data_IF_780911834163
#
_entry.id   IF_780911834163
#
_cell.length_a   1.000
_cell.length_b   1.000
_cell.length_c   1.000
_cell.angle_alpha   90.00
_cell.angle_beta   90.00
_cell.angle_gamma   90.00
#
_symmetry.space_group_name_H-M   'P 1'
#
loop_
_entity.id
_entity.type
_entity.pdbx_description
1 polymer ?
#
# COMPACT_ATOMS: atom_id res chain seq x y z
N UNK A 1 -6.68 54.77 -9.25
CA UNK A 1 -6.86 53.79 -8.48
C UNK A 1 -7.19 52.54 -9.68
N UNK A 2 -6.10 51.32 -9.59
CA UNK A 2 -7.06 50.56 -10.41
C UNK A 2 -7.92 49.34 -9.83
N UNK A 3 -8.83 49.04 -10.88
CA UNK A 3 -9.90 48.01 -10.77
C UNK A 3 -9.17 46.60 -10.33
N UNK A 4 -9.38 46.01 -9.16
CA UNK A 4 -8.80 44.27 -9.43
C UNK A 4 -10.62 43.58 -8.86
N UNK A 5 -10.51 42.63 -9.62
CA UNK A 5 -11.69 41.35 -9.61
C UNK A 5 -10.89 40.54 -8.31
N UNK A 6 -11.43 39.65 -7.27
CA UNK A 6 -11.63 38.30 -7.17
C UNK A 6 -12.27 37.35 -7.15
N UNK A 7 -11.83 36.08 -7.68
CA UNK A 7 -13.21 35.16 -8.36
C UNK A 7 -13.07 33.90 -7.33
N UNK A 8 -13.85 33.91 -6.37
CA UNK A 8 -13.76 32.96 -5.35
C UNK A 8 -13.94 33.58 -3.74
N UNK A 9 -14.79 34.07 -2.93
CA UNK A 9 -14.64 34.45 -1.90
C UNK A 9 -14.47 33.45 -0.59
N UNK A 10 -13.64 32.44 -0.84
CA UNK A 10 -13.49 31.52 -0.05
C UNK A 10 -12.10 31.77 1.01
N UNK A 11 -11.75 30.91 2.05
CA UNK A 11 -10.53 31.40 3.47
C UNK A 11 -9.33 32.10 2.48
N UNK A 12 -8.89 31.27 1.14
CA UNK A 12 -7.72 32.49 0.55
C UNK A 12 -8.50 33.77 -0.19
N UNK A 13 -9.21 33.83 -0.79
CA UNK A 13 -9.94 35.10 -1.41
C UNK A 13 -9.86 36.21 -0.42
N UNK A 14 -10.82 36.21 1.04
CA UNK A 14 -10.69 36.82 1.77
C UNK A 14 -9.13 37.32 2.76
N UNK A 15 -8.32 36.32 2.49
CA UNK A 15 -6.82 36.17 2.86
C UNK A 15 -6.36 37.69 1.57
N UNK A 16 -6.11 37.31 0.72
CA UNK A 16 -5.80 37.89 -0.63
C UNK A 16 -6.71 39.52 -0.87
N UNK A 17 -8.18 39.67 -0.34
CA UNK A 17 -8.87 40.88 -0.21
C UNK A 17 -7.99 41.55 1.21
N UNK A 18 -7.68 40.90 2.25
CA UNK A 18 -6.73 42.06 2.98
C UNK A 18 -5.67 42.24 2.70
N UNK A 19 -4.62 41.49 1.61
CA UNK A 19 -3.63 41.79 1.16
C UNK A 19 -3.36 43.41 0.63
N UNK A 20 -4.62 43.02 -0.62
CA UNK A 20 -4.68 44.00 -1.31
C UNK A 20 -5.34 45.28 -1.74
N UNK A 21 -6.69 44.91 -0.19
CA UNK A 21 -7.79 46.58 -0.59
C UNK A 21 -7.10 47.72 0.10
N UNK A 22 -6.13 48.28 0.21
CA UNK A 22 -5.58 49.23 1.09
C UNK A 22 -4.98 50.16 -0.69
N UNK A 23 -5.03 49.34 -2.04
CA UNK A 23 -4.05 49.66 -2.81
C UNK A 23 -5.03 49.83 -4.02
N UNK A 24 -5.98 49.50 -3.92
CA UNK A 24 -6.91 48.69 -5.31
C UNK A 24 -8.09 49.04 -5.10
N UNK A 25 -9.03 49.19 -6.21
CA UNK A 25 -10.39 48.89 -5.77
C UNK A 25 -10.90 47.58 -5.87
N UNK A 26 -10.76 46.73 -4.79
CA UNK A 26 -11.10 45.59 -4.94
C UNK A 26 -12.84 45.13 -5.19
N UNK A 27 -13.40 43.84 -5.96
CA UNK A 27 -14.50 43.90 -5.71
C UNK A 27 -14.50 42.16 -5.78
N UNK A 28 -15.01 41.43 -4.60
CA UNK A 28 -14.65 40.17 -4.80
C UNK A 28 -16.30 39.09 -5.21
N UNK A 29 -16.32 38.03 -6.16
CA UNK A 29 -16.93 37.25 -6.67
C UNK A 29 -17.06 36.40 -6.02
N UNK A 30 -18.60 35.44 -6.36
CA UNK A 30 -18.39 33.66 -5.87
C UNK A 30 -19.41 33.33 -7.20
N UNK A 31 -19.62 32.04 -7.01
CA UNK A 31 -20.72 31.19 -8.04
C UNK A 31 -21.58 32.09 -8.74
N UNK A 32 -22.44 32.68 -7.82
CA UNK A 32 -23.58 33.34 -8.01
C UNK A 32 -23.88 34.62 -8.98
N UNK A 33 -22.30 34.90 -8.85
CA UNK A 33 -22.03 36.73 -9.72
C UNK A 33 -22.36 36.34 -10.92
N UNK A 34 -23.20 37.55 -11.30
CA UNK A 34 -22.55 37.59 -12.73
C UNK A 34 -21.16 38.01 -13.70
N UNK A 35 -20.67 36.70 -14.31
CA UNK A 35 -19.09 36.96 -15.01
C UNK A 35 -19.10 38.37 -15.04
N UNK A 36 -19.68 38.82 -16.56
CA UNK A 36 -19.67 40.07 -16.84
C UNK A 36 -19.29 41.14 -16.13
N UNK A 37 -19.56 41.57 -14.23
CA UNK A 37 -19.04 42.32 -13.70
C UNK A 37 -17.86 41.80 -13.36
N UNK A 38 -17.46 40.76 -13.40
CA UNK A 38 -16.15 40.32 -13.21
C UNK A 38 -15.43 41.47 -14.19
N UNK A 39 -15.53 41.27 -15.22
CA UNK A 39 -14.60 42.15 -16.49
C UNK A 39 -14.63 43.62 -16.33
N UNK A 40 -15.53 44.11 -15.87
CA UNK A 40 -15.38 45.24 -15.31
C UNK A 40 -13.82 45.94 -14.60
N UNK A 41 -13.48 44.74 -14.52
CA UNK A 41 -12.24 45.39 -13.73
C UNK A 41 -11.11 44.48 -15.09
N UNK A 42 -9.62 45.22 -14.78
CA UNK A 42 -8.34 44.53 -16.10
C UNK A 42 -7.91 43.73 -15.29
N UNK A 43 -8.04 43.47 -13.73
CA UNK A 43 -6.84 42.44 -13.08
C UNK A 43 -7.62 41.56 -12.32
N UNK A 44 -8.04 40.31 -12.94
CA UNK A 44 -8.78 39.29 -12.49
C UNK A 44 -7.65 38.17 -11.24
N UNK A 45 -7.81 37.75 -10.19
CA UNK A 45 -7.80 36.87 -9.17
C UNK A 45 -8.85 36.14 -9.24
N UNK A 46 -8.45 34.83 -9.29
CA UNK A 46 -8.73 33.46 -9.69
C UNK A 46 -7.83 32.68 -8.38
N UNK A 47 -9.24 32.87 -6.90
CA UNK A 47 -8.85 32.21 -5.65
C UNK A 47 -10.04 30.96 -5.24
N UNK A 48 -10.27 30.07 -6.69
CA UNK A 48 -11.20 28.98 -6.75
C UNK A 48 -10.58 28.02 -6.83
N UNK A 49 -11.22 26.89 -5.70
CA UNK A 49 -10.62 25.08 -5.55
C UNK A 49 -10.03 24.65 -7.24
N UNK A 50 -9.11 24.53 -6.87
CA UNK A 50 -7.60 23.70 -8.11
C UNK A 50 -8.48 23.11 -9.24
N UNK A 51 -9.45 22.06 -8.41
CA UNK A 51 -10.49 21.34 -9.48
C UNK A 51 -11.37 22.17 -10.20
N UNK A 52 -12.06 23.07 -9.58
CA UNK A 52 -13.08 23.91 -10.09
C UNK A 52 -12.34 24.83 -11.53
N UNK A 53 -11.09 25.33 -10.95
CA UNK A 53 -10.74 26.20 -11.96
C UNK A 53 -10.93 26.26 -13.42
N UNK A 54 -10.45 24.60 -14.08
CA UNK A 54 -10.93 24.60 -15.53
C UNK A 54 -12.31 24.72 -15.99
N UNK A 55 -13.25 24.51 -14.98
CA UNK A 55 -14.70 24.92 -15.45
C UNK A 55 -14.75 26.28 -15.69
N UNK A 56 -13.96 26.91 -14.33
CA UNK A 56 -14.35 28.34 -14.37
C UNK A 56 -13.59 29.53 -15.46
N UNK A 57 -12.49 28.72 -15.52
CA UNK A 57 -11.33 29.93 -16.85
C UNK A 57 -12.38 29.44 -18.29
N UNK A 58 -13.07 27.90 -18.21
CA UNK A 58 -13.75 27.57 -19.33
C UNK A 58 -15.21 29.00 -19.57
N UNK A 59 -16.11 28.53 -19.09
CA UNK A 59 -17.30 29.81 -18.55
C UNK A 59 -16.80 31.10 -18.83
N UNK A 60 -15.83 31.57 -18.37
CA UNK A 60 -15.61 32.86 -18.77
C UNK A 60 -14.37 33.26 -19.87
N UNK A 61 -13.94 32.46 -20.92
CA UNK A 61 -13.37 32.35 -21.84
C UNK A 61 -13.75 33.97 -23.16
N UNK A 62 -14.88 34.16 -23.08
CA UNK A 62 -15.77 35.30 -24.00
C UNK A 62 -15.84 36.39 -23.42
N UNK A 63 -15.21 36.25 -22.50
CA UNK A 63 -14.93 37.80 -21.79
C UNK A 63 -13.80 38.04 -21.83
N UNK A 64 -12.52 37.17 -21.84
CA UNK A 64 -10.96 37.78 -22.30
C UNK A 64 -10.90 38.88 -23.49
N UNK A 65 -9.99 39.38 -22.94
CA UNK A 65 -9.71 40.80 -24.08
C UNK A 65 -8.28 41.15 -23.61
N UNK A 66 -7.35 41.34 -24.40
CA UNK A 66 -6.30 41.99 -24.28
C UNK A 66 -5.41 42.77 -23.62
N UNK A 67 -6.56 43.81 -22.80
CA UNK A 67 -6.55 44.47 -21.43
C UNK A 67 -6.72 43.46 -20.13
N UNK A 68 -6.74 42.76 -20.14
CA UNK A 68 -7.39 41.54 -19.23
C UNK A 68 -5.83 41.08 -18.91
N UNK A 69 -5.46 41.22 -17.07
CA UNK A 69 -4.43 40.23 -16.90
C UNK A 69 -5.24 39.82 -15.68
N UNK A 70 -5.06 37.98 -16.44
CA UNK A 70 -5.03 36.86 -15.25
C UNK A 70 -4.56 36.29 -13.98
N UNK A 71 -4.64 36.60 -13.07
CA UNK A 71 -3.48 35.92 -11.87
C UNK A 71 -4.21 34.40 -11.10
N UNK A 72 -3.58 33.44 -11.44
CA UNK A 72 -3.76 32.05 -10.44
C UNK A 72 -2.99 32.32 -9.04
N UNK A 73 -3.91 31.77 -7.81
CA UNK A 73 -3.62 31.65 -6.77
C UNK A 73 -3.26 30.20 -5.95
N UNK A 74 -3.98 29.29 -7.19
CA UNK A 74 -3.61 28.01 -6.88
C UNK A 74 -2.30 27.07 -6.02
N UNK A 75 -2.90 25.83 -5.27
CA UNK A 75 -1.26 25.77 -4.57
C UNK A 75 -0.71 25.08 -5.89
N UNK A 76 -1.02 24.58 -6.66
CA UNK A 76 -0.62 24.04 -8.05
C UNK A 76 0.01 24.63 -9.41
N UNK A 77 1.10 24.49 -10.33
CA UNK A 77 0.94 25.19 -11.30
C UNK A 77 1.16 24.64 -12.45
N UNK A 78 1.77 23.71 -12.92
CA UNK A 78 1.45 23.23 -13.77
C UNK A 78 0.12 22.81 -14.36
N UNK A 79 -0.83 22.54 -13.58
CA UNK A 79 -2.30 22.91 -13.60
C UNK A 79 -3.24 23.91 -14.70
N UNK A 80 -2.84 24.96 -13.83
CA UNK A 80 -3.80 26.52 -14.18
C UNK A 80 -2.69 26.86 -15.53
N UNK A 81 -1.26 26.47 -15.54
CA UNK A 81 -0.60 26.55 -17.03
C UNK A 81 -1.12 25.86 -18.06
N UNK A 82 -1.51 24.83 -18.03
CA UNK A 82 -1.99 23.87 -18.89
C UNK A 82 -3.26 24.67 -19.19
N UNK A 83 -4.28 25.22 -18.31
CA UNK A 83 -5.37 25.75 -18.40
C UNK A 83 -5.46 26.88 -19.53
N UNK A 84 -4.77 27.54 -18.62
CA UNK A 84 -4.13 29.40 -19.08
C UNK A 84 -3.85 28.60 -20.68
N UNK A 85 -3.06 28.20 -20.79
CA UNK A 85 -2.69 27.94 -22.36
C UNK A 85 -3.87 27.24 -23.49
N UNK A 86 -4.59 26.26 -22.95
CA UNK A 86 -5.75 25.68 -23.77
C UNK A 86 -6.94 26.65 -23.99
N UNK A 87 -7.34 27.91 -22.84
CA UNK A 87 -7.97 28.70 -22.79
C UNK A 87 -7.90 30.08 -23.66
N UNK A 88 -6.34 30.21 -23.07
CA UNK A 88 -6.26 32.00 -23.62
C UNK A 88 -5.46 31.97 -25.64
N UNK A 89 -5.73 30.64 -25.99
CA UNK A 89 -5.11 30.53 -27.14
C UNK A 89 -5.83 31.80 -27.83
N UNK A 90 -5.30 32.26 -29.37
CA UNK A 90 -6.29 33.23 -29.92
C UNK A 90 -6.54 33.97 -29.26
N UNK A 91 -6.40 34.71 -28.01
CA UNK A 91 -6.40 35.96 -27.39
C UNK A 91 -5.13 36.24 -26.95
N UNK A 92 -5.13 37.86 -27.11
CA UNK A 92 -4.04 38.56 -26.44
C UNK A 92 -3.93 38.84 -25.05
N UNK A 93 -4.80 38.44 -23.98
CA UNK A 93 -5.39 38.38 -22.71
C UNK A 93 -3.66 37.72 -22.00
N UNK A 94 -3.17 38.67 -21.21
CA UNK A 94 -2.34 38.37 -20.20
C UNK A 94 -2.45 37.24 -18.88
N UNK A 95 -1.82 36.28 -18.48
CA UNK A 95 -1.72 35.99 -17.80
C UNK A 95 -0.16 35.40 -16.89
N UNK A 96 -0.88 35.33 -15.36
CA UNK A 96 0.48 35.10 -14.29
C UNK A 96 0.27 34.03 -13.54
N UNK A 97 1.16 33.13 -13.31
CA UNK A 97 0.87 31.85 -12.63
C UNK A 97 1.90 32.73 -11.03
N UNK A 98 1.08 32.58 -10.41
CA UNK A 98 1.41 32.72 -8.41
C UNK A 98 0.67 31.72 -7.34
N UNK A 99 1.39 32.05 -6.78
CA UNK A 99 1.35 30.76 -5.34
C UNK A 99 2.10 31.49 -4.00
N UNK A 100 1.19 31.98 -3.43
CA UNK A 100 1.23 32.65 -1.94
C UNK A 100 1.66 31.16 -1.32
N UNK A 101 2.38 30.86 -0.77
CA UNK A 101 2.93 29.83 0.33
C UNK A 101 2.21 29.92 1.50
N UNK A 102 1.31 30.94 1.54
CA UNK A 102 0.96 30.99 2.87
C UNK A 102 -0.56 31.14 2.97
N UNK A 103 -1.43 31.05 3.60
CA UNK A 103 -2.64 30.94 4.17
C UNK A 103 -3.43 32.01 4.95
N UNK A 104 -4.85 31.65 5.43
CA UNK A 104 -5.26 32.86 6.33
C UNK A 104 -4.97 32.24 7.71
N UNK A 105 -4.39 31.24 8.39
CA UNK A 105 -3.74 30.87 9.58
C UNK A 105 -2.35 31.39 9.60
N UNK A 106 -1.19 31.55 8.44
CA UNK A 106 0.00 31.82 8.39
C UNK A 106 0.19 33.78 8.59
N UNK A 107 -0.60 33.81 7.81
CA UNK A 107 -0.79 35.44 7.86
C UNK A 107 -1.44 36.43 8.71
N UNK A 108 -2.01 35.81 9.83
CA UNK A 108 -2.75 36.54 10.84
C UNK A 108 -2.27 37.56 11.39
N UNK A 109 -0.94 37.38 11.41
CA UNK A 109 0.34 38.86 12.28
C UNK A 109 0.68 39.99 11.14
N UNK A 110 0.33 39.57 9.66
CA UNK A 110 0.90 40.59 8.28
C UNK A 110 1.21 39.35 7.38
N UNK A 111 2.12 39.84 6.44
CA UNK A 111 2.48 39.01 5.10
C UNK A 111 4.18 39.49 4.72
N UNK A 112 4.64 39.98 5.98
CA UNK A 112 6.00 40.46 6.14
C UNK A 112 6.88 38.89 5.85
N UNK A 113 7.92 38.53 5.45
CA UNK A 113 8.62 37.44 4.87
C UNK A 113 7.86 36.41 4.53
N UNK A 114 6.55 36.40 4.17
CA UNK A 114 5.95 35.17 3.80
C UNK A 114 6.40 34.78 2.11
N UNK A 115 6.99 33.61 1.95
CA UNK A 115 6.81 33.24 0.43
C UNK A 115 5.73 33.20 -0.08
N UNK A 116 5.85 33.92 -1.44
CA UNK A 116 4.88 33.95 -2.66
C UNK A 116 5.59 33.51 -4.03
N UNK A 117 5.30 32.49 -4.70
CA UNK A 117 5.99 31.85 -6.33
C UNK A 117 5.57 32.80 -7.48
N UNK A 118 6.19 33.16 -8.13
CA UNK A 118 5.46 34.13 -9.64
C UNK A 118 6.55 33.27 -10.88
N UNK A 119 5.62 33.04 -12.06
CA UNK A 119 5.93 32.71 -13.12
C UNK A 119 5.01 33.87 -13.51
N UNK A 120 6.21 34.34 -14.91
CA UNK A 120 5.61 35.05 -15.87
C UNK A 120 4.76 34.68 -16.63
N UNK A 121 4.66 33.39 -16.93
CA UNK A 121 4.26 32.70 -17.97
C UNK A 121 4.01 33.14 -19.39
N UNK A 122 2.84 34.29 -19.52
CA UNK A 122 2.37 34.66 -20.66
C UNK A 122 2.69 36.11 -20.83
N UNK A 123 2.60 36.61 -19.40
CA UNK A 123 2.66 38.62 -19.09
C UNK A 123 3.72 38.56 -20.19
N UNK A 124 3.72 40.17 -20.51
CA UNK A 124 4.73 40.94 -20.74
C UNK A 124 5.61 41.36 -19.59
N UNK A 125 7.08 41.44 -19.83
CA UNK A 125 7.96 42.09 -18.96
C UNK A 125 7.28 43.40 -18.14
N UNK A 126 6.80 43.98 -18.10
CA UNK A 126 5.92 45.31 -17.59
C UNK A 126 5.26 44.91 -16.49
N UNK A 127 3.82 43.79 -17.07
CA UNK A 127 3.43 43.34 -15.99
C UNK A 127 3.68 42.59 -14.89
N UNK A 128 4.50 41.71 -15.43
CA UNK A 128 5.46 40.93 -14.63
C UNK A 128 6.29 41.74 -13.54
N UNK A 129 6.91 42.48 -13.96
CA UNK A 129 7.92 42.97 -13.02
C UNK A 129 6.95 44.34 -12.36
N UNK A 130 5.64 44.53 -12.34
CA UNK A 130 4.54 45.48 -11.30
C UNK A 130 4.28 44.37 -10.56
N UNK A 131 4.16 43.23 -10.88
CA UNK A 131 3.75 42.61 -9.58
C UNK A 131 4.65 42.08 -8.88
N UNK A 132 5.48 41.65 -9.02
CA UNK A 132 6.85 41.04 -8.67
C UNK A 132 7.21 42.34 -7.19
N UNK A 133 7.33 43.51 -8.02
CA UNK A 133 7.82 44.36 -7.24
C UNK A 133 6.89 44.93 -6.05
N UNK A 134 5.52 45.22 -6.31
CA UNK A 134 4.23 45.50 -5.79
C UNK A 134 4.18 44.21 -4.61
N UNK A 135 4.55 43.21 -4.76
CA UNK A 135 4.54 41.78 -3.26
C UNK A 135 6.12 42.09 -2.39
N UNK A 136 6.94 42.43 -3.17
CA UNK A 136 8.52 42.91 -2.47
C UNK A 136 7.92 44.46 -1.94
N UNK A 137 7.56 45.12 -2.15
CA UNK A 137 6.87 46.87 -1.88
C UNK A 137 6.13 46.08 -0.37
N UNK A 138 5.16 45.18 -0.39
CA UNK A 138 4.69 44.76 0.62
C UNK A 138 5.11 43.68 1.74
N UNK A 139 6.34 43.85 1.71
CA UNK A 139 7.38 43.01 2.50
C UNK A 139 7.31 41.54 2.03
N UNK A 140 7.03 40.84 1.19
CA UNK A 140 6.51 39.36 0.74
C UNK A 140 7.56 38.71 0.29
N UNK A 141 8.39 38.04 0.60
CA UNK A 141 9.52 36.89 0.03
C UNK A 141 8.83 36.87 -1.58
N UNK A 142 9.45 37.30 -2.94
CA UNK A 142 8.91 36.84 -3.90
C UNK A 142 10.41 35.80 -4.74
N UNK A 143 9.42 34.83 -4.92
CA UNK A 143 10.66 34.03 -5.56
C UNK A 143 10.01 33.43 -6.69
N UNK A 144 10.92 33.85 -8.24
CA UNK A 144 10.46 33.59 -9.16
C UNK A 144 11.27 31.99 -9.81
N UNK A 145 10.02 31.76 -10.12
CA UNK A 145 10.49 29.70 -10.63
C UNK A 145 9.11 29.42 -11.59
N UNK A 146 9.39 28.35 -12.54
CA UNK A 146 9.25 27.92 -13.38
C UNK A 146 7.63 27.31 -13.12
N UNK A 147 6.67 26.90 -13.26
CA UNK A 147 5.55 26.09 -12.60
C UNK A 147 5.98 24.69 -12.41
N UNK A 148 7.16 24.33 -13.76
CA UNK A 148 7.34 22.61 -13.41
C UNK A 148 8.20 22.28 -12.39
N UNK A 149 9.01 23.43 -12.02
CA UNK A 149 10.09 23.98 -11.06
C UNK A 149 9.18 23.97 -9.47
N UNK A 150 8.04 24.45 -9.67
CA UNK A 150 6.98 24.76 -8.62
C UNK A 150 6.84 23.34 -8.11
N UNK A 151 6.10 22.85 -9.00
CA UNK A 151 5.58 21.34 -8.97
C UNK A 151 6.15 20.31 -7.98
N UNK A 152 7.68 20.44 -8.80
CA UNK A 152 8.71 19.61 -8.45
C UNK A 152 9.01 19.52 -6.69
N UNK A 153 8.68 20.46 -6.83
CA UNK A 153 9.39 21.15 -5.06
C UNK A 153 8.49 21.23 -4.00
N UNK A 154 7.05 21.97 -4.48
CA UNK A 154 5.90 21.54 -3.66
C UNK A 154 5.33 20.14 -3.27
N UNK A 155 5.43 18.95 -4.32
CA UNK A 155 5.59 17.90 -4.05
C UNK A 155 6.13 17.02 -2.93
N UNK A 156 7.45 17.44 -2.92
CA UNK A 156 8.51 16.95 -1.86
C UNK A 156 8.12 17.46 -0.77
N UNK A 157 7.73 18.97 -0.22
CA UNK A 157 7.72 19.79 0.78
C UNK A 157 5.92 20.16 1.03
N UNK A 158 5.21 20.92 0.58
CA UNK A 158 4.12 21.21 0.62
C UNK A 158 3.04 19.57 0.40
N UNK A 159 3.19 18.96 -0.64
CA UNK A 159 2.48 17.93 -0.75
C UNK A 159 2.75 16.46 0.67
N UNK A 160 3.83 16.23 0.55
CA UNK A 160 4.29 15.91 1.64
C UNK A 160 3.82 16.43 3.29
N UNK A 161 4.17 17.32 3.71
CA UNK A 161 3.56 17.79 4.98
C UNK A 161 2.51 17.91 4.49
N UNK A 162 1.25 18.07 3.64
CA UNK A 162 -0.10 17.98 3.89
C UNK A 162 -0.79 16.51 4.32
N UNK A 163 0.43 15.49 3.27
CA UNK A 163 0.16 13.73 3.34
C UNK A 163 -0.06 13.47 5.01
N UNK A 164 1.69 13.84 5.49
CA UNK A 164 1.58 13.79 7.01
C UNK A 164 0.85 14.25 7.72
N UNK A 165 0.32 15.52 7.50
CA UNK A 165 -0.03 16.09 8.56
C UNK A 165 -1.81 14.99 8.31
N UNK A 166 -2.62 14.50 7.97
CA UNK A 166 -3.63 13.59 7.40
C UNK A 166 -3.31 12.62 7.64
N UNK A 167 -2.20 11.71 7.69
CA UNK A 167 -1.76 10.83 7.97
C UNK A 167 -1.78 10.55 9.40
N UNK A 168 -1.48 11.45 10.15
CA UNK A 168 -1.00 11.40 11.49
C UNK A 168 -2.54 11.52 12.02
N UNK A 169 -3.59 12.25 11.35
CA UNK A 169 -4.74 12.48 11.35
C UNK A 169 -5.46 11.25 11.35
N UNK A 170 -5.82 10.47 10.64
CA UNK A 170 -6.26 9.29 10.36
C UNK A 170 -5.66 8.36 11.16
N UNK A 171 -4.25 8.20 11.97
CA UNK A 171 -3.57 7.40 13.00
C UNK A 171 -4.40 7.57 14.45
N UNK A 172 -5.27 9.09 14.54
CA UNK A 172 -5.84 9.31 15.86
C UNK A 172 -4.72 9.99 16.90
N UNK A 173 -3.73 10.27 16.21
CA UNK A 173 -2.34 10.92 17.35
C UNK A 173 -3.36 12.14 17.79
N UNK A 174 -3.00 12.13 18.63
CA UNK A 174 -3.56 13.12 20.12
C UNK A 174 -1.99 13.39 20.92
N UNK A 175 -2.66 14.56 21.56
CA UNK A 175 -1.79 15.35 22.19
C UNK A 175 -2.03 14.35 24.32
N UNK A 176 -0.44 14.55 24.61
CA UNK A 176 -0.18 13.85 26.11
C UNK A 176 0.25 14.79 27.45
N UNK A 177 0.40 14.17 28.12
CA UNK A 177 1.04 14.62 29.84
C UNK A 177 2.37 14.98 29.27
N UNK A 178 2.79 14.08 28.78
CA UNK A 178 4.50 14.48 28.16
C UNK A 178 5.18 14.15 26.80
N UNK A 179 4.24 15.07 26.16
CA UNK A 179 4.71 15.98 24.95
C UNK A 179 6.03 16.37 24.72
N UNK A 180 7.11 15.81 24.31
CA UNK A 180 8.20 16.75 23.90
C UNK A 180 7.67 18.02 22.46
N UNK A 181 9.01 18.58 22.68
CA UNK A 181 8.68 19.86 21.79
C UNK A 181 8.69 19.49 20.15
N UNK A 182 9.06 17.49 19.85
CA UNK A 182 9.01 17.53 18.75
C UNK A 182 7.49 16.90 18.49
N UNK A 183 7.26 15.98 19.60
CA UNK A 183 6.10 15.81 19.53
C UNK A 183 5.00 17.09 19.23
N UNK A 184 4.89 18.31 19.75
CA UNK A 184 4.46 19.78 19.43
C UNK A 184 4.20 20.10 18.33
N UNK A 185 5.28 19.91 17.57
CA UNK A 185 5.98 20.54 16.34
C UNK A 185 4.83 19.26 15.62
N UNK A 186 4.72 17.88 15.29
CA UNK A 186 3.80 17.59 14.63
C UNK A 186 2.24 17.85 14.71
N UNK A 187 1.87 17.73 16.10
CA UNK A 187 0.27 18.43 16.15
C UNK A 187 0.60 19.70 15.76
N UNK A 188 1.16 20.69 15.91
CA UNK A 188 1.37 22.26 14.62
C UNK A 188 0.93 21.86 13.27
N UNK A 189 1.90 20.46 12.84
CA UNK A 189 1.72 20.12 11.36
C UNK A 189 0.59 19.90 10.69
N UNK A 190 -0.39 18.71 11.89
CA UNK A 190 -2.10 18.40 12.11
C UNK A 190 -3.14 19.47 12.29
N UNK A 191 -2.69 20.61 12.73
CA UNK A 191 -3.55 21.87 13.13
C UNK A 191 -3.87 22.22 11.60
N UNK A 192 -2.11 22.99 11.50
CA UNK A 192 -2.03 23.49 10.04
C UNK A 192 -2.81 23.28 8.68
N UNK A 193 -2.25 21.43 8.78
CA UNK A 193 -2.50 20.48 7.30
C UNK A 193 -4.17 20.39 7.45
N UNK A 194 -4.50 20.36 8.55
CA UNK A 194 -5.99 19.40 8.41
C UNK A 194 -7.21 20.59 8.99
N UNK A 195 -6.57 22.12 9.12
CA UNK A 195 -7.71 22.89 9.01
C UNK A 195 -8.19 23.17 7.48
N UNK A 196 -7.37 23.42 6.81
CA UNK A 196 -7.62 22.84 5.11
C UNK A 196 -8.98 21.97 4.84
N UNK A 197 -9.83 22.04 3.56
CA UNK A 197 -10.70 21.32 3.13
C UNK A 197 -9.88 20.08 2.58
N UNK A 198 -11.02 19.27 2.73
CA UNK A 198 -10.76 17.50 2.38
C UNK A 198 -10.30 17.61 0.58
N UNK A 199 -11.17 18.96 -0.16
CA UNK A 199 -11.10 19.45 -1.75
C UNK A 199 -9.77 19.44 -1.76
N UNK A 200 -9.41 20.40 -1.06
CA UNK A 200 -7.58 21.04 -1.17
C UNK A 200 -6.64 20.22 -0.89
N UNK A 201 -6.72 19.22 -0.11
CA UNK A 201 -5.58 18.34 0.13
C UNK A 201 -6.07 17.25 -1.19
N UNK A 202 -6.90 16.77 -1.06
CA UNK A 202 -6.97 15.51 -2.58
C UNK A 202 -6.53 16.40 -4.18
N UNK A 203 -7.20 18.10 -4.18
CA UNK A 203 -6.55 18.11 -5.28
C UNK A 203 -5.01 18.53 -5.15
N UNK A 204 -4.62 18.84 -4.33
CA UNK A 204 -2.85 19.15 -4.17
C UNK A 204 -2.23 17.50 -4.93
N UNK A 205 -2.97 16.69 -4.03
CA UNK A 205 -2.34 15.05 -4.20
C UNK A 205 -2.56 14.88 -5.80
N UNK A 206 -3.69 15.48 -6.43
CA UNK A 206 -4.14 14.72 -7.79
C UNK A 206 -3.72 15.69 -9.14
N UNK A 207 -3.78 17.21 -8.90
CA UNK A 207 -3.33 18.01 -9.81
C UNK A 207 -1.73 18.10 -9.97
N UNK A 208 -1.12 17.89 -8.91
CA UNK A 208 0.55 17.87 -8.87
C UNK A 208 1.02 16.57 -9.20
N UNK A 209 1.44 16.57 -10.60
CA UNK A 209 1.70 14.92 -11.48
C UNK A 209 3.42 14.55 -10.15
N UNK A 210 3.35 15.18 -9.80
CA UNK A 210 4.96 14.77 -8.78
C UNK A 210 4.69 14.30 -7.52
N UNK A 211 3.14 14.50 -6.83
CA UNK A 211 2.34 14.25 -5.81
C UNK A 211 2.48 12.23 -5.91
N UNK A 212 2.23 11.77 -6.55
CA UNK A 212 1.94 10.58 -7.12
C UNK A 212 3.14 9.66 -6.65
N UNK A 213 4.29 9.91 -7.31
CA UNK A 213 5.59 9.31 -7.24
C UNK A 213 6.35 9.64 -5.39
N UNK A 214 6.15 10.80 -4.80
CA UNK A 214 6.26 11.38 -3.74
C UNK A 214 5.77 9.74 -2.60
N UNK A 215 4.36 9.97 -2.98
CA UNK A 215 3.20 8.97 -1.74
C UNK A 215 4.23 7.53 -2.34
N UNK A 216 4.26 6.75 -3.37
CA UNK A 216 5.19 6.06 -3.33
C UNK A 216 6.43 5.39 -3.27
N UNK A 217 7.00 6.83 -3.15
CA UNK A 217 8.90 7.04 -2.10
C UNK A 217 8.39 7.09 -0.66
N UNK A 218 7.36 7.59 -0.17
CA UNK A 218 6.60 7.93 1.65
C UNK A 218 6.55 6.41 1.97
N UNK A 219 5.64 6.01 1.03
CA UNK A 219 5.26 3.95 1.41
C UNK A 219 6.78 3.14 1.74
N UNK A 220 6.93 3.05 0.61
CA UNK A 220 8.73 2.32 0.19
C UNK A 220 9.80 2.80 1.53
N UNK A 221 9.39 4.07 2.27
CA UNK A 221 10.34 4.56 3.05
C UNK A 221 9.88 4.23 4.45
N UNK A 222 8.86 4.01 4.59
CA UNK A 222 7.97 3.76 5.54
C UNK A 222 8.22 2.03 5.75
N UNK A 223 8.18 1.23 4.71
CA UNK A 223 8.45 -0.07 4.56
C UNK A 223 10.06 -0.53 5.56
N UNK A 224 11.01 0.08 4.45
CA UNK A 224 12.35 -0.09 4.67
C UNK A 224 12.75 0.25 6.04
N UNK A 225 11.97 1.43 7.09
CA UNK A 225 12.42 1.71 8.10
C UNK A 225 11.77 0.96 8.91
N UNK A 226 10.29 0.70 8.99
CA UNK A 226 9.67 -0.61 9.62
C UNK A 226 10.92 -1.98 9.60
N UNK A 227 11.42 -2.26 8.29
CA UNK A 227 12.04 -3.36 8.12
C UNK A 227 13.65 -3.66 9.05
N UNK A 228 14.12 -2.20 8.77
CA UNK A 228 15.46 -2.02 9.85
C UNK A 228 15.14 -2.27 11.25
N UNK A 229 13.75 -1.88 11.70
CA UNK A 229 13.60 -2.05 13.36
C UNK A 229 13.13 -3.80 13.48
N UNK A 230 13.46 -4.39 12.72
CA UNK A 230 13.23 -6.01 12.91
C UNK A 230 14.63 -6.77 12.97
N UNK A 231 14.73 -7.77 13.69
CA UNK A 231 15.97 -8.72 13.38
C UNK A 231 15.98 -9.02 12.34
N UNK A 232 17.53 -9.02 11.70
CA UNK A 232 17.43 -9.48 10.29
C UNK A 232 17.25 -11.04 10.60
N UNK A 233 17.71 -11.58 11.64
CA UNK A 233 17.40 -13.14 12.00
C UNK A 233 16.75 -12.88 13.44
N UNK A 234 16.08 -13.61 13.45
CA UNK A 234 15.33 -14.28 15.33
C UNK A 234 16.62 -14.66 15.94
N UNK A 235 17.40 -15.25 15.32
CA UNK A 235 19.09 -16.14 16.21
C UNK A 235 19.76 -16.38 15.43
N UNK A 236 21.47 -15.80 15.54
CA UNK A 236 21.86 -15.97 15.11
C UNK A 236 22.49 -17.15 14.76
N UNK A 237 21.83 -17.97 15.41
CA UNK A 237 22.71 -19.56 14.96
C UNK A 237 21.69 -20.15 14.16
N UNK A 238 20.92 -19.90 13.94
CA UNK A 238 19.45 -21.19 13.26
C UNK A 238 18.40 -20.19 12.24
N UNK A 239 17.89 -20.32 11.30
CA UNK A 239 16.92 -19.92 10.46
C UNK A 239 15.94 -20.26 11.17
N UNK A 240 14.40 -19.35 10.94
CA UNK A 240 13.21 -19.99 11.46
C UNK A 240 12.55 -19.79 10.21
N UNK A 241 12.21 -20.94 9.63
CA UNK A 241 11.12 -21.03 8.58
C UNK A 241 9.03 -21.92 9.52
N UNK A 242 9.02 -20.20 8.84
CA UNK A 242 7.42 -20.73 9.47
C UNK A 242 6.64 -21.03 8.07
N UNK A 243 5.80 -22.34 8.68
CA UNK A 243 5.26 -23.66 7.48
C UNK A 243 3.62 -23.06 7.61
N UNK A 244 2.63 -23.08 6.52
CA UNK A 244 1.39 -23.56 6.63
C UNK A 244 1.59 -24.74 6.83
N UNK A 245 0.12 -25.48 7.39
CA UNK A 245 0.22 -26.94 7.96
C UNK A 245 0.99 -27.57 9.50
N UNK A 246 0.77 -28.58 9.84
CA UNK A 246 0.82 -28.64 10.84
C UNK A 246 2.38 -29.98 10.72
N UNK A 247 2.78 -30.69 11.72
CA UNK A 247 3.68 -31.91 12.16
C UNK A 247 3.45 -32.30 11.20
N UNK A 248 4.40 -33.12 10.16
CA UNK A 248 4.16 -34.24 9.01
C UNK A 248 3.27 -33.97 8.20
N UNK A 249 2.75 -32.58 7.44
CA UNK A 249 2.44 -32.22 6.04
C UNK A 249 2.97 -32.21 5.10
N UNK A 250 2.40 -32.00 4.38
CA UNK A 250 3.47 -31.92 3.25
C UNK A 250 4.52 -30.64 2.60
N UNK A 251 3.54 -29.83 3.64
CA UNK A 251 4.34 -28.34 3.72
C UNK A 251 5.89 -28.21 4.67
N UNK A 252 5.52 -29.17 5.48
CA UNK A 252 6.51 -30.13 6.23
C UNK A 252 7.84 -30.68 5.24
N UNK A 253 7.09 -31.66 4.35
CA UNK A 253 8.30 -32.25 3.29
C UNK A 253 9.12 -31.13 2.79
N UNK A 254 8.07 -30.25 2.15
CA UNK A 254 8.65 -29.06 1.38
C UNK A 254 9.60 -28.31 1.56
N UNK A 255 9.39 -28.24 2.75
CA UNK A 255 10.58 -27.61 3.77
C UNK A 255 11.69 -28.34 3.76
N UNK A 256 11.84 -29.37 4.16
CA UNK A 256 12.90 -30.49 4.67
C UNK A 256 13.83 -30.63 3.05
N UNK A 257 12.95 -30.73 2.27
CA UNK A 257 13.30 -30.87 0.83
C UNK A 257 14.26 -29.74 0.49
N UNK A 258 13.50 -28.54 0.42
CA UNK A 258 14.52 -27.08 0.39
C UNK A 258 15.60 -26.95 0.89
N UNK A 259 15.90 -27.23 2.56
CA UNK A 259 16.90 -26.88 3.45
C UNK A 259 17.85 -28.28 2.65
N UNK A 260 17.56 -29.35 2.65
CA UNK A 260 18.18 -30.76 2.19
C UNK A 260 18.94 -29.96 0.79
N UNK A 261 18.16 -29.46 -0.24
CA UNK A 261 18.96 -29.42 -1.46
C UNK A 261 19.79 -28.08 -1.48
N UNK A 262 19.44 -27.16 -0.57
CA UNK A 262 20.32 -26.06 -0.40
C UNK A 262 21.06 -26.24 0.82
N UNK A 263 21.39 -27.42 0.93
CA UNK A 263 22.80 -27.80 2.48
C UNK A 263 22.25 -26.82 3.58
N UNK A 264 21.49 -26.65 3.82
CA UNK A 264 21.10 -25.50 5.35
C UNK A 264 21.00 -26.33 6.17
N UNK A 265 22.22 -26.53 7.25
CA UNK A 265 22.39 -27.27 8.40
C UNK A 265 21.28 -27.07 9.69
N UNK A 266 21.30 -25.36 10.24
CA UNK A 266 20.70 -25.10 11.48
C UNK A 266 19.39 -23.89 11.05
N UNK A 267 18.29 -24.98 11.07
CA UNK A 267 16.69 -24.31 11.26
C UNK A 267 16.26 -24.85 12.31
N UNK A 268 15.20 -24.27 12.29
CA UNK A 268 13.47 -24.67 13.06
C UNK A 268 12.40 -24.64 12.10
N UNK A 269 11.88 -25.08 12.46
CA UNK A 269 10.13 -25.54 11.63
C UNK A 269 9.57 -24.77 13.14
N UNK A 270 8.32 -23.44 12.17
CA UNK A 270 7.31 -23.03 13.20
C UNK A 270 6.25 -23.12 12.53
N UNK A 271 5.25 -24.35 13.29
CA UNK A 271 4.33 -24.29 12.30
C UNK A 271 2.89 -23.61 12.37
N UNK A 272 2.77 -22.91 11.89
CA UNK A 272 1.43 -21.95 11.53
C UNK A 272 0.39 -22.06 11.37
N UNK A 273 0.14 -23.32 10.85
CA UNK A 273 -0.86 -23.85 9.89
C UNK A 273 -1.73 -23.53 8.82
N UNK A 274 -1.72 -21.95 8.70
CA UNK A 274 -2.55 -21.51 7.82
C UNK A 274 -1.52 -20.25 6.78
N UNK A 275 -1.18 -20.00 5.50
CA UNK A 275 -0.63 -18.83 4.88
C UNK A 275 -0.84 -17.55 5.26
N UNK A 276 -2.03 -17.15 6.15
CA UNK A 276 -1.89 -15.82 6.49
C UNK A 276 -1.63 -15.92 8.03
N UNK A 277 -1.46 -16.95 8.08
CA UNK A 277 -0.39 -16.78 9.78
C UNK A 277 0.96 -16.83 9.44
N UNK A 278 1.13 -17.44 8.96
CA UNK A 278 3.05 -17.40 7.75
C UNK A 278 2.89 -15.99 7.64
N UNK A 279 2.21 -15.51 7.05
CA UNK A 279 2.31 -13.74 6.32
C UNK A 279 2.52 -12.77 7.81
N UNK A 280 1.41 -13.35 8.50
CA UNK A 280 1.41 -12.40 9.96
C UNK A 280 2.56 -12.42 10.69
N UNK A 281 3.12 -13.45 11.05
CA UNK A 281 4.22 -13.98 11.63
C UNK A 281 5.62 -13.47 11.19
N UNK A 282 5.61 -13.42 9.52
CA UNK A 282 6.76 -12.85 8.58
C UNK A 282 6.69 -11.69 9.05
N UNK A 283 5.42 -10.84 9.18
CA UNK A 283 5.70 -9.00 9.28
C UNK A 283 6.13 -8.56 10.84
N UNK A 284 5.66 -9.69 11.21
CA UNK A 284 5.86 -8.99 12.80
C UNK A 284 7.24 -9.54 13.12
N UNK A 285 8.09 -10.18 12.54
CA UNK A 285 9.93 -10.45 12.94
C UNK A 285 9.53 -11.93 13.72
N UNK A 286 8.44 -12.59 13.53
CA UNK A 286 8.56 -13.67 14.41
C UNK A 286 9.13 -15.25 13.76
N UNK A 287 9.13 -15.27 12.24
CA UNK A 287 9.72 -16.23 11.59
C UNK A 287 10.94 -15.12 10.76
N UNK A 288 11.65 -15.94 10.10
CA UNK A 288 12.47 -15.54 9.07
C UNK A 288 12.47 -15.48 7.79
N UNK A 289 12.15 -16.99 7.23
CA UNK A 289 11.38 -16.79 6.37
C UNK A 289 9.81 -17.82 6.46
N UNK A 290 9.23 -17.29 5.20
CA UNK A 290 8.00 -17.95 5.19
C UNK A 290 7.75 -18.98 4.38
N UNK A 291 6.69 -19.99 4.43
CA UNK A 291 6.73 -21.36 3.08
C UNK A 291 5.19 -21.62 3.13
N UNK A 292 4.47 -21.73 2.03
CA UNK A 292 3.02 -21.90 2.01
C UNK A 292 2.89 -22.88 0.51
N UNK A 293 1.86 -23.64 0.27
CA UNK A 293 1.56 -23.85 -1.04
C UNK A 293 0.38 -22.70 -1.83
N UNK A 294 1.08 -23.00 -3.11
CA UNK A 294 0.09 -22.15 -4.04
C UNK A 294 -0.99 -22.71 -5.27
N UNK A 295 -0.13 -23.78 -5.70
CA UNK A 295 -1.04 -25.07 -6.70
C UNK A 295 -0.94 -26.24 -6.46
N UNK A 296 -1.95 -26.99 -6.31
CA UNK A 296 -1.68 -28.59 -6.15
C UNK A 296 -2.26 -29.31 -7.57
N UNK A 297 -1.56 -29.89 -8.36
CA UNK A 297 -1.56 -30.44 -9.30
C UNK A 297 -3.39 -31.15 -9.91
N UNK A 298 -3.64 -31.79 -8.41
CA UNK A 298 -5.12 -32.53 -8.32
C UNK A 298 -5.81 -31.72 -7.91
N UNK A 299 -5.69 -30.08 -6.93
CA UNK A 299 -6.90 -29.62 -6.41
C UNK A 299 -6.61 -28.01 -7.07
N UNK A 300 -6.01 -27.61 -7.85
CA UNK A 300 -5.91 -26.58 -8.53
C UNK A 300 -5.10 -25.61 -7.00
N UNK A 301 -5.59 -23.98 -7.84
CA UNK A 301 -5.14 -23.51 -6.44
C UNK A 301 -5.54 -23.43 -5.23
N UNK A 302 -4.41 -22.66 -4.37
CA UNK A 302 -4.57 -22.64 -2.87
C UNK A 302 -5.47 -21.12 -2.10
N UNK A 303 -6.74 -21.25 -2.66
CA UNK A 303 -7.24 -20.00 -2.02
C UNK A 303 -7.09 -19.30 -1.33
N UNK A 304 -7.00 -19.95 0.07
CA UNK A 304 -6.24 -19.25 1.12
C UNK A 304 -5.07 -18.49 1.10
N UNK A 305 -3.90 -19.12 0.54
CA UNK A 305 -2.75 -18.15 -0.28
C UNK A 305 -2.64 -17.38 -1.08
N UNK A 306 -3.69 -17.35 -1.97
CA UNK A 306 -3.99 -15.64 -2.54
C UNK A 306 -4.77 -14.61 -1.78
N UNK A 307 -5.73 -15.24 -0.71
CA UNK A 307 -6.31 -14.85 -0.08
C UNK A 307 -5.41 -13.76 0.63
N UNK A 308 -4.56 -14.44 1.38
CA UNK A 308 -3.22 -13.83 2.67
C UNK A 308 -2.34 -13.26 1.67
N UNK A 309 -1.79 -13.52 0.40
CA UNK A 309 -0.76 -12.25 -0.89
C UNK A 309 -1.51 -10.93 -0.59
N UNK A 310 -2.80 -10.96 -0.74
CA UNK A 310 -3.59 -9.59 -1.26
C UNK A 310 -3.04 -8.68 -0.03
N UNK A 311 -3.24 -9.39 1.30
CA UNK A 311 -2.68 -8.48 2.38
C UNK A 311 -0.97 -7.90 3.02
N UNK A 312 -0.67 -8.89 2.83
CA UNK A 312 1.25 -8.71 2.80
C UNK A 312 1.80 -8.31 1.83
N UNK A 313 2.83 -7.50 2.27
CA UNK A 313 4.51 -7.18 1.30
C UNK A 313 5.34 -8.43 1.55
N UNK A 314 5.59 -8.69 0.76
CA UNK A 314 6.50 -9.72 1.44
C UNK A 314 7.46 -10.04 -0.24
N UNK A 315 8.99 -10.37 -0.23
CA UNK A 315 9.65 -10.49 -1.23
C UNK A 315 9.84 -12.27 -1.21
N UNK A 316 9.39 -12.83 -2.58
CA UNK A 316 9.65 -13.92 -2.91
C UNK A 316 10.89 -14.45 -3.10
N UNK A 317 11.58 -15.66 -2.17
CA UNK A 317 13.10 -15.69 -2.27
C UNK A 317 12.90 -16.91 -2.74
N UNK A 318 12.22 -17.94 -3.34
CA UNK A 318 12.33 -18.98 -3.86
C UNK A 318 10.61 -19.69 -4.47
N UNK A 319 10.33 -20.36 -5.56
CA UNK A 319 9.52 -20.86 -5.98
C UNK A 319 9.70 -22.02 -6.81
N UNK A 320 9.75 -23.38 -5.99
CA UNK A 320 9.83 -24.53 -5.96
C UNK A 320 8.30 -25.58 -6.10
N UNK A 321 8.82 -27.32 -6.76
CA UNK A 321 7.60 -27.80 -6.29
C UNK A 321 8.71 -29.28 -5.82
N UNK A 322 7.71 -30.29 -5.15
CA UNK A 322 7.81 -31.45 -4.58
C UNK A 322 7.10 -32.35 -5.47
N UNK A 323 7.03 -33.41 -5.40
CA UNK A 323 6.23 -34.81 -5.84
C UNK A 323 5.86 -34.85 -4.95
N UNK A 324 4.54 -35.18 -4.91
CA UNK A 324 3.59 -35.26 -3.32
C UNK A 324 2.66 -36.93 -3.51
N UNK A 325 3.69 -37.08 -2.58
CA UNK A 325 3.57 -38.95 -2.70
C UNK A 325 2.43 -39.26 -1.25
N UNK A 326 2.19 -40.23 -1.43
CA UNK A 326 1.19 -41.15 -0.26
C UNK A 326 1.61 -42.43 -0.34
N UNK A 327 2.31 -42.94 1.05
CA UNK A 327 2.78 -44.05 1.50
C UNK A 327 1.52 -44.58 2.73
N UNK A 328 1.57 -46.27 2.36
CA UNK A 328 1.14 -47.03 3.13
C UNK A 328 1.26 -47.00 4.65
N UNK A 329 1.11 -47.36 6.17
CA UNK A 329 2.23 -47.24 6.89
C UNK A 329 1.54 -47.89 7.87
N UNK A 330 1.96 -48.74 9.00
CA UNK A 330 1.78 -49.71 9.76
C UNK A 330 2.86 -49.68 10.86
N UNK A 331 2.22 -50.29 12.22
CA UNK A 331 2.57 -50.32 12.87
C UNK A 331 4.39 -51.34 12.76
N UNK A 332 5.24 -50.75 13.25
CA UNK A 332 6.63 -51.60 13.27
C UNK A 332 6.84 -53.38 13.75
N UNK A 333 5.80 -53.44 14.77
CA UNK A 333 5.39 -54.99 14.94
C UNK A 333 4.05 -55.28 14.16
N UNK A 334 3.43 -54.64 13.98
CA UNK A 334 2.65 -55.37 12.98
C UNK A 334 3.04 -56.06 11.43
N UNK A 335 2.27 -57.01 10.97
CA UNK A 335 2.90 -57.64 9.62
C UNK A 335 1.71 -57.53 8.80
N UNK A 336 1.74 -57.45 7.75
CA UNK A 336 0.94 -56.41 6.22
C UNK A 336 -0.43 -57.55 5.99
N UNK A 337 -0.46 -58.97 6.60
CA UNK A 337 -1.19 -60.12 6.36
C UNK A 337 -2.00 -60.05 7.50
N UNK A 338 -1.78 -59.18 8.86
CA UNK A 338 -2.68 -58.97 9.93
C UNK A 338 -3.76 -57.54 9.74
N UNK A 339 -3.09 -57.17 8.66
CA UNK A 339 -4.19 -55.63 8.70
C UNK A 339 -5.65 -55.84 8.02
N UNK A 340 -6.46 -55.46 8.02
CA UNK A 340 -7.51 -55.44 7.39
C UNK A 340 -8.42 -54.28 7.39
N UNK A 341 -7.81 -53.19 7.72
CA UNK A 341 -8.59 -51.89 7.31
C UNK A 341 -7.14 -50.80 7.43
N UNK A 342 -7.66 -50.07 6.43
CA UNK A 342 -6.88 -48.65 6.46
C UNK A 342 -7.58 -47.23 6.70
N UNK A 343 -7.36 -46.74 7.69
CA UNK A 343 -7.82 -45.62 8.20
C UNK A 343 -6.99 -44.29 7.53
N UNK A 344 -7.44 -43.22 6.90
CA UNK A 344 -6.83 -42.10 6.47
C UNK A 344 -7.92 -41.03 6.14
N UNK A 345 -7.75 -39.70 5.48
CA UNK A 345 -8.53 -38.40 4.80
C UNK A 345 -9.55 -39.03 4.07
N UNK A 346 -10.59 -38.81 3.61
CA UNK A 346 -11.17 -38.66 2.33
C UNK A 346 -10.31 -38.35 1.38
N UNK A 347 -9.74 -37.08 1.00
CA UNK A 347 -8.97 -36.86 0.05
C UNK A 347 -7.45 -37.80 0.01
N UNK A 348 -7.44 -38.46 0.71
CA UNK A 348 -5.75 -39.53 0.28
C UNK A 348 -6.46 -40.49 -0.64
N UNK A 349 -7.55 -41.23 0.30
CA UNK A 349 -8.43 -42.23 -0.43
C UNK A 349 -8.99 -41.43 -1.73
N UNK A 350 -9.46 -40.39 -2.28
CA UNK A 350 -10.09 -40.15 -3.13
C UNK A 350 -8.53 -39.97 -4.50
N UNK A 351 -7.43 -39.69 -3.64
CA UNK A 351 -6.35 -39.19 -4.95
C UNK A 351 -5.41 -41.16 -4.76
N UNK A 352 -5.96 -42.04 -4.33
CA UNK A 352 -5.28 -43.42 -4.59
C UNK A 352 -6.38 -44.41 -4.49
N UNK A 353 -7.20 -44.05 -5.39
CA UNK A 353 -8.53 -44.73 -5.27
C UNK A 353 -8.41 -46.36 -6.26
N UNK A 354 -7.96 -45.86 -7.33
CA UNK A 354 -7.76 -47.15 -8.24
C UNK A 354 -6.44 -47.60 -7.88
N UNK A 355 -5.57 -47.38 -7.51
CA UNK A 355 -4.38 -48.03 -7.02
C UNK A 355 -4.88 -49.01 -5.47
N UNK A 356 -5.54 -48.18 -4.65
CA UNK A 356 -5.85 -49.55 -3.64
C UNK A 356 -6.76 -50.07 -3.73
N UNK A 357 -8.05 -50.07 -4.75
CA UNK A 357 -8.63 -50.97 -5.43
C UNK A 357 -7.80 -52.51 -6.10
N UNK A 358 -6.46 -52.31 -6.54
CA UNK A 358 -5.36 -52.77 -7.27
C UNK A 358 -4.87 -53.83 -6.56
N UNK A 359 -4.15 -53.28 -5.19
CA UNK A 359 -3.28 -53.57 -4.75
C UNK A 359 -3.63 -54.08 -3.58
N UNK A 360 -4.53 -53.67 -2.72
CA UNK A 360 -5.39 -53.85 -1.60
C UNK A 360 -6.84 -54.19 -1.61
N UNK A 361 -7.51 -54.61 -2.37
CA UNK A 361 -8.78 -55.06 -2.67
C UNK A 361 -10.09 -55.31 -1.28
N UNK A 362 -8.85 -55.84 -0.45
CA UNK A 362 -9.67 -56.77 0.58
C UNK A 362 -9.23 -55.98 1.76
N UNK A 363 -8.53 -54.74 1.50
CA UNK A 363 -8.36 -53.67 3.17
C UNK A 363 -9.77 -52.72 2.99
N UNK A 364 -10.51 -53.25 4.24
CA UNK A 364 -11.35 -51.57 4.24
C UNK A 364 -10.93 -50.49 4.49
N UNK A 365 -11.48 -49.30 4.00
CA UNK A 365 -11.33 -48.35 3.87
C UNK A 365 -12.41 -47.21 4.95
N UNK A 366 -11.62 -47.04 5.65
CA UNK A 366 -12.43 -46.12 6.59
C UNK A 366 -11.90 -44.42 7.00
N UNK A 367 -12.62 -43.08 6.95
CA UNK A 367 -12.31 -42.20 7.59
C UNK A 367 -12.61 -41.97 8.95
N UNK A 368 -11.69 -41.42 9.85
CA UNK A 368 -12.03 -40.82 11.36
C UNK A 368 -12.85 -40.11 11.31
N UNK A 369 -13.65 -39.57 12.26
CA UNK A 369 -14.19 -38.52 12.66
C UNK A 369 -13.97 -37.66 13.99
N UNK A 370 -14.09 -36.68 13.63
CA UNK A 370 -13.76 -35.33 14.20
C UNK A 370 -12.12 -35.24 14.35
N UNK A 371 -11.78 -35.36 15.38
CA UNK A 371 -10.11 -35.30 15.00
C UNK A 371 -9.37 -36.17 14.71
N UNK A 372 -9.58 -37.37 13.86
CA UNK A 372 -9.51 -38.26 13.34
C UNK A 372 -9.56 -38.32 12.14
N UNK A 373 -10.26 -37.35 11.23
CA UNK A 373 -9.89 -37.07 10.41
C UNK A 373 -8.62 -36.41 9.73
N UNK A 374 -8.00 -35.72 10.52
CA UNK A 374 -6.83 -35.59 10.68
C UNK A 374 -5.23 -36.92 10.62
N UNK A 375 -4.41 -36.57 9.44
CA UNK A 375 -3.87 -37.95 9.53
C UNK A 375 -2.48 -38.19 10.39
N UNK A 376 -2.17 -37.17 10.64
CA UNK A 376 -1.02 -36.72 11.54
C UNK A 376 -1.57 -37.16 12.85
N UNK A 377 -2.64 -36.90 12.98
CA UNK A 377 -3.40 -37.72 14.61
C UNK A 377 -3.44 -38.98 14.73
N UNK A 378 -4.46 -39.61 13.13
CA UNK A 378 -4.54 -41.21 13.07
C UNK A 378 -3.15 -41.93 13.01
N UNK A 379 -1.62 -40.87 12.51
CA UNK A 379 -0.86 -41.85 12.54
C UNK A 379 -0.25 -41.83 14.26
N UNK A 380 -0.17 -40.82 14.93
CA UNK A 380 -0.03 -40.75 16.14
C UNK A 380 -0.78 -41.77 17.07
N UNK A 381 -1.86 -41.85 16.44
CA UNK A 381 -3.00 -42.95 17.87
C UNK A 381 -2.40 -44.34 17.08
N UNK A 382 -2.22 -44.42 15.36
CA UNK A 382 -1.56 -46.22 15.49
C UNK A 382 -0.23 -46.06 15.88
N UNK A 383 0.56 -45.48 16.28
CA UNK A 383 2.06 -45.54 16.71
C UNK A 383 2.03 -45.68 18.52
N UNK A 384 0.85 -45.06 19.08
CA UNK A 384 0.91 -44.72 20.59
C UNK A 384 0.07 -46.17 20.93
N UNK A 385 -0.62 -46.87 19.78
CA UNK A 385 -1.33 -48.05 20.27
C UNK A 385 -2.94 -47.65 20.55
N UNK A 386 -3.27 -46.84 20.38
CA UNK A 386 -4.69 -46.00 20.80
C UNK A 386 -5.58 -46.55 19.65
N UNK A 387 -4.60 -47.18 18.32
CA UNK A 387 -5.57 -47.52 17.47
C UNK A 387 -5.60 -48.81 17.47
N UNK A 388 -6.71 -49.76 16.32
CA UNK A 388 -6.34 -51.25 16.60
C UNK A 388 -4.99 -51.44 15.78
N UNK A 389 -4.23 -52.73 16.18
CA UNK A 389 -3.04 -53.19 15.92
C UNK A 389 -3.32 -53.55 14.21
N UNK A 390 -4.67 -53.71 13.72
CA UNK A 390 -4.87 -54.55 12.59
C UNK A 390 -5.23 -53.32 11.60
N UNK A 391 -4.69 -52.06 12.18
CA UNK A 391 -4.83 -50.76 10.67
C UNK A 391 -3.63 -50.33 10.52
N UNK A 392 -3.79 -50.00 8.70
CA UNK A 392 -3.01 -48.97 8.61
C UNK A 392 -3.28 -47.31 8.32
N UNK A 393 -2.58 -47.23 7.81
CA UNK A 393 -2.54 -45.25 7.75
C UNK A 393 -2.04 -44.76 6.41
N UNK A 394 -2.40 -44.00 6.29
CA UNK A 394 -1.85 -43.32 4.76
C UNK A 394 -1.47 -41.45 4.92
N UNK A 395 -0.59 -41.53 3.85
CA UNK A 395 -0.04 -39.75 4.03
C UNK A 395 1.47 -39.60 3.45
N UNK A 396 1.93 -38.67 3.77
CA UNK A 396 3.39 -38.34 3.86
C UNK A 396 4.37 -39.26 4.54
N UNK A 397 4.82 -39.98 3.71
CA UNK A 397 6.29 -40.40 3.93
C UNK A 397 6.88 -40.39 5.77
N UNK A 398 6.93 -38.43 5.46
CA UNK A 398 7.46 -38.20 6.97
C UNK A 398 6.38 -38.65 8.16
N UNK A 399 5.13 -38.74 7.98
CA UNK A 399 4.99 -39.11 9.24
C UNK A 399 5.16 -40.59 9.79
N UNK A 400 5.56 -41.61 9.13
CA UNK A 400 6.79 -42.93 9.89
C UNK A 400 7.72 -42.47 10.13
N UNK A 401 8.52 -41.49 9.84
CA UNK A 401 9.94 -41.05 10.11
C UNK A 401 9.43 -40.42 11.58
N UNK A 402 8.35 -39.13 11.99
CA UNK A 402 8.16 -38.74 13.17
C UNK A 402 7.50 -39.97 14.17
N UNK A 403 6.52 -40.57 13.80
CA UNK A 403 5.69 -41.74 14.38
C UNK A 403 6.45 -42.86 14.84
N UNK A 404 7.44 -43.21 13.89
CA UNK A 404 8.27 -44.30 14.01
C UNK A 404 7.72 -46.16 13.26
N UNK A 405 6.43 -45.47 12.34
CA UNK A 405 5.43 -46.41 11.82
C UNK A 405 6.52 -47.26 10.73
N UNK A 406 6.51 -48.55 10.59
CA UNK A 406 6.85 -48.55 8.89
C UNK A 406 6.45 -48.36 7.92
N UNK A 407 6.58 -48.14 6.88
CA UNK A 407 6.37 -47.72 5.26
C UNK A 407 6.23 -49.24 4.88
N UNK A 408 5.21 -49.71 4.43
CA UNK A 408 4.89 -50.74 3.61
C UNK A 408 4.97 -50.49 2.22
N UNK A 409 4.54 -49.64 1.65
CA UNK A 409 4.75 -48.65 0.34
C UNK A 409 4.33 -47.81 0.40
N UNK A 410 5.21 -47.17 -0.99
CA UNK A 410 4.83 -45.40 -0.96
C UNK A 410 4.50 -45.32 -2.95
N UNK A 411 4.63 -44.27 -2.90
CA UNK A 411 3.66 -43.78 -4.02
C UNK A 411 2.38 -44.65 -4.69
N UNK A 412 1.16 -44.25 -3.62
CA UNK A 412 0.13 -45.54 -3.80
C UNK A 412 -0.67 -43.68 -4.61
N UNK A 413 -0.60 -42.61 -4.92
CA UNK A 413 -1.44 -42.16 -5.83
C UNK A 413 -1.35 -42.39 -7.24
N UNK A 414 -2.53 -42.20 -7.71
CA UNK A 414 -3.09 -42.72 -9.06
C UNK A 414 -2.73 -41.88 -9.51
N UNK A 415 -2.42 -40.62 -9.76
CA UNK A 415 -1.44 -39.62 -11.06
C UNK A 415 0.30 -39.49 -10.31
N UNK A 416 0.92 -40.17 -11.44
CA UNK A 416 1.97 -40.09 -11.62
C UNK A 416 2.77 -38.52 -11.31
N UNK A 417 2.05 -37.65 -11.50
CA UNK A 417 2.40 -36.37 -12.01
C UNK A 417 1.74 -35.31 -10.81
N UNK A 418 1.63 -36.06 -9.68
CA UNK A 418 0.83 -35.01 -8.21
C UNK A 418 2.01 -33.91 -7.53
N UNK A 419 2.50 -33.03 -8.20
CA UNK A 419 3.24 -32.23 -7.71
C UNK A 419 2.30 -30.82 -7.06
N UNK A 420 3.02 -30.60 -6.46
CA UNK A 420 2.46 -29.57 -5.51
C UNK A 420 3.85 -28.07 -5.38
N UNK A 421 3.26 -26.58 -5.99
CA UNK A 421 4.00 -25.74 -5.97
C UNK A 421 3.90 -25.04 -4.55
N UNK A 422 4.98 -24.50 -4.32
CA UNK A 422 4.98 -24.14 -2.81
C UNK A 422 5.97 -22.78 -3.27
N UNK A 423 5.63 -21.59 -2.23
CA UNK A 423 6.70 -20.26 -2.29
C UNK A 423 7.20 -19.92 -0.94
N UNK A 424 8.69 -19.64 -0.67
CA UNK A 424 9.54 -19.91 -0.20
C UNK A 424 9.51 -17.93 -0.08
N UNK A 425 9.61 -16.82 1.16
CA UNK A 425 8.88 -15.72 1.13
C UNK A 425 10.07 -15.38 2.34
N UNK A 426 10.18 -13.96 2.30
CA UNK A 426 10.10 -13.08 3.19
C UNK A 426 9.89 -11.52 3.36
N UNK A 427 10.39 -10.58 4.42
CA UNK A 427 10.40 -9.41 4.22
C UNK A 427 10.67 -8.93 3.00
N UNK A 428 10.13 -7.96 3.07
CA UNK A 428 10.48 -6.97 1.48
C UNK A 428 11.69 -6.30 1.63
#
# INVERSE_FOLDING_TARGET
MKTVSIVGNGRFGKTLYKLIKDDFIVSVFDKKDSVEKIYNSEIIFYCVPISSFENVIASHKKYFKKKHILIDVLSVKMHPAAIFKKYLTGTDTQALLTHPMFGPDSSKKGFEGLPIIIDKFRSNPDTYNFWKEYFKDKGINVIEMSAKEHDKLAATSQGLTHFIGRLLEEMRFKPTSIDSPGTKKLLEVIKQTCSDTWQLFTDLQHFNPYTKQMRINLGSSYDKLYDKLLPRQINPDFIIYGIQGGKGSFNEEAIRYYVQKNSIKKFRIKYLHTSQKVLDCLHKGEIDKGQFAIHNAVGGMVEESIQAMTKYKFVIVDQFAIKISHALMIRKDTKLNEIDTIMTHPQVFAQCKDTLLKKYPNLKQISGKGELIDQAIVTKYLSAGKLPKNMATMGSKILARIYNLKIVEDNLQDSKENYTGFLLVSRA
#
